data_IF_710523602356
#
_entry.id   IF_710523602356
#
_cell.length_a   1.000
_cell.length_b   1.000
_cell.length_c   1.000
_cell.angle_alpha   90.00
_cell.angle_beta   90.00
_cell.angle_gamma   90.00
#
_symmetry.space_group_name_H-M   'P 1'
#
loop_
_entity.id
_entity.type
_entity.pdbx_description
1 polymer ?
#
# COMPACT_ATOMS: atom_id res chain seq x y z
N UNK A 1 22.95 -73.46 49.70
CA UNK A 1 21.87 -72.64 49.62
C UNK A 1 21.07 -71.59 48.85
N UNK A 2 19.87 -71.60 48.36
CA UNK A 2 19.64 -70.84 47.53
C UNK A 2 18.74 -69.54 48.09
N UNK A 3 18.54 -68.53 47.07
CA UNK A 3 17.69 -67.12 47.42
C UNK A 3 19.03 -66.05 46.38
N UNK A 4 18.18 -64.89 46.04
CA UNK A 4 16.45 -64.81 45.65
C UNK A 4 17.05 -63.79 43.87
N UNK A 5 16.37 -64.30 43.15
CA UNK A 5 16.14 -62.95 41.79
C UNK A 5 14.76 -62.33 41.98
N UNK A 6 14.80 -61.30 42.52
CA UNK A 6 13.60 -60.60 42.18
C UNK A 6 12.85 -59.85 40.50
N UNK A 7 11.23 -60.38 40.41
CA UNK A 7 10.49 -60.62 39.26
C UNK A 7 10.74 -58.55 38.82
N UNK A 8 11.14 -58.38 37.83
CA UNK A 8 10.74 -56.77 37.40
C UNK A 8 9.32 -56.73 36.81
N UNK A 9 8.47 -55.84 37.46
CA UNK A 9 7.29 -55.59 37.38
C UNK A 9 6.98 -55.05 35.98
N UNK A 10 6.44 -56.06 35.18
CA UNK A 10 5.64 -54.91 33.57
C UNK A 10 4.82 -53.88 33.45
N UNK A 11 4.96 -52.80 32.40
CA UNK A 11 4.70 -52.03 32.68
C UNK A 11 3.37 -51.93 32.08
N UNK A 12 1.86 -51.75 31.47
CA UNK A 12 0.95 -51.81 30.90
C UNK A 12 1.54 -50.90 29.10
N UNK A 13 0.70 -51.55 28.40
CA UNK A 13 0.69 -50.90 27.40
C UNK A 13 -0.63 -49.63 26.71
N UNK A 14 -0.12 -48.83 26.17
CA UNK A 14 -1.66 -48.20 25.54
C UNK A 14 -1.72 -48.20 24.02
N UNK A 15 -3.16 -48.51 23.97
CA UNK A 15 -3.66 -49.04 22.49
C UNK A 15 -3.57 -47.47 21.29
N UNK A 16 -2.87 -47.43 20.50
CA UNK A 16 -2.84 -46.44 19.57
C UNK A 16 -3.94 -45.85 18.96
N UNK A 17 -4.55 -44.49 19.57
CA UNK A 17 -5.71 -43.67 19.15
C UNK A 17 -5.29 -42.94 17.92
N UNK A 18 -4.77 -43.49 17.06
CA UNK A 18 -4.28 -42.91 15.77
C UNK A 18 -5.87 -42.79 14.49
N UNK A 19 -6.53 -44.15 14.17
CA UNK A 19 -7.09 -44.69 13.40
C UNK A 19 -8.54 -43.47 13.20
N UNK A 20 -8.68 -43.13 14.55
CA UNK A 20 -10.27 -42.42 14.32
C UNK A 20 -10.44 -40.87 13.83
N UNK A 21 -9.53 -40.23 14.61
CA UNK A 21 -8.86 -39.03 13.60
C UNK A 21 -8.83 -38.64 12.23
N UNK A 22 -8.26 -39.53 11.67
CA UNK A 22 -7.87 -39.38 10.51
C UNK A 22 -9.33 -39.37 9.82
N UNK A 23 -10.46 -40.32 9.92
CA UNK A 23 -11.86 -40.32 9.47
C UNK A 23 -12.61 -39.29 9.40
N UNK A 24 -12.52 -38.37 10.51
CA UNK A 24 -13.90 -36.54 10.76
C UNK A 24 -12.79 -35.92 9.86
N UNK A 25 -11.48 -36.24 10.13
CA UNK A 25 -11.16 -34.71 9.07
C UNK A 25 -11.30 -34.69 7.18
N UNK A 26 -11.62 -36.28 7.08
CA UNK A 26 -11.97 -36.58 5.51
C UNK A 26 -13.45 -36.17 5.44
N UNK A 27 -14.44 -36.48 6.13
CA UNK A 27 -16.25 -36.03 6.05
C UNK A 27 -16.73 -34.90 6.18
N UNK A 28 -15.37 -33.92 6.66
CA UNK A 28 -15.11 -32.59 6.64
C UNK A 28 -15.14 -31.74 6.00
N UNK A 29 -13.87 -31.96 5.41
CA UNK A 29 -13.30 -31.75 3.38
C UNK A 29 -14.50 -31.84 2.74
N UNK A 30 -15.71 -32.87 2.22
CA UNK A 30 -16.28 -33.17 1.39
C UNK A 30 -17.47 -32.22 1.33
N UNK A 31 -17.97 -32.13 3.21
CA UNK A 31 -19.22 -30.96 3.12
C UNK A 31 -19.29 -29.80 2.60
N UNK A 32 -17.76 -29.00 2.72
CA UNK A 32 -17.08 -27.59 2.58
C UNK A 32 -17.06 -27.65 0.97
N UNK A 33 -16.75 -28.56 0.46
CA UNK A 33 -17.31 -28.42 -1.12
C UNK A 33 -18.22 -28.03 -2.10
N UNK A 34 -19.28 -28.64 -1.33
CA UNK A 34 -21.11 -28.88 -1.90
C UNK A 34 -21.77 -27.17 -1.43
N UNK A 35 -21.13 -26.71 -0.58
CA UNK A 35 -21.74 -25.23 -0.05
C UNK A 35 -20.90 -23.94 -0.85
N UNK A 36 -19.97 -24.14 -1.47
CA UNK A 36 -19.18 -23.01 -2.61
C UNK A 36 -19.90 -23.01 -3.57
N UNK A 37 -20.80 -24.16 -4.16
CA UNK A 37 -20.84 -24.14 -5.82
C UNK A 37 -22.74 -23.25 -6.36
N UNK A 38 -23.64 -23.30 -4.84
CA UNK A 38 -24.57 -22.74 -4.98
C UNK A 38 -24.71 -21.33 -4.98
N UNK A 39 -23.70 -20.54 -4.65
CA UNK A 39 -24.17 -18.60 -4.27
C UNK A 39 -24.09 -18.29 -5.53
N UNK A 40 -23.07 -18.48 -6.59
CA UNK A 40 -22.50 -18.15 -7.40
C UNK A 40 -23.38 -17.68 -8.28
N UNK A 41 -24.65 -18.24 -8.50
CA UNK A 41 -25.87 -17.97 -9.47
C UNK A 41 -26.95 -17.29 -9.89
N UNK A 42 -27.18 -16.71 -8.31
CA UNK A 42 -29.01 -16.02 -7.96
C UNK A 42 -28.52 -14.56 -7.38
N UNK A 43 -28.25 -13.72 -8.48
CA UNK A 43 -28.63 -12.24 -8.37
C UNK A 43 -28.68 -11.79 -10.15
N UNK A 44 -30.17 -12.04 -10.54
CA UNK A 44 -30.38 -11.55 -12.03
C UNK A 44 -31.42 -9.91 -11.32
N UNK A 45 -31.46 -8.95 -11.82
CA UNK A 45 -33.03 -8.24 -12.29
C UNK A 45 -31.65 -6.32 -12.64
N UNK A 46 -32.44 -6.02 -12.98
CA UNK A 46 -33.01 -4.17 -12.89
C UNK A 46 -31.65 -3.19 -13.07
N UNK A 47 -31.26 -2.29 -13.77
CA UNK A 47 -32.25 -2.11 -15.21
C UNK A 47 -32.53 -0.14 -14.73
N UNK A 48 -31.80 0.48 -15.35
CA UNK A 48 -32.00 2.08 -15.50
C UNK A 48 -31.25 2.48 -16.67
N UNK A 49 -32.44 2.90 -17.76
CA UNK A 49 -31.98 3.78 -19.53
C UNK A 49 -32.01 5.16 -18.79
N UNK A 50 -31.44 5.51 -20.70
CA UNK A 50 -31.76 7.12 -20.55
C UNK A 50 -30.44 7.46 -20.56
N UNK A 51 -30.57 8.94 -20.71
CA UNK A 51 -30.34 9.29 -21.89
C UNK A 51 -28.91 9.94 -22.47
N UNK A 52 -28.32 9.97 -23.70
CA UNK A 52 -28.75 10.77 -24.72
C UNK A 52 -28.20 12.20 -24.70
N UNK A 53 -27.18 12.92 -25.31
CA UNK A 53 -26.87 12.99 -26.60
C UNK A 53 -25.56 14.03 -26.88
N UNK A 54 -24.64 13.82 -27.91
CA UNK A 54 -23.54 14.69 -28.75
C UNK A 54 -22.67 13.76 -29.45
N UNK A 55 -22.38 13.90 -30.73
CA UNK A 55 -22.48 14.68 -31.27
C UNK A 55 -21.72 14.69 -32.28
N UNK A 56 -20.86 14.08 -33.32
CA UNK A 56 -19.78 14.37 -34.02
C UNK A 56 -20.33 14.23 -35.83
N UNK A 57 -19.31 15.74 -35.76
CA UNK A 57 -19.48 16.21 -37.46
C UNK A 57 -18.48 17.17 -37.28
N UNK A 58 -17.34 17.30 -38.53
CA UNK A 58 -16.79 17.51 -39.65
C UNK A 58 -16.91 18.80 -40.58
N UNK A 59 -16.04 18.90 -40.88
CA UNK A 59 -15.63 20.11 -42.01
C UNK A 59 -15.79 20.06 -43.20
N UNK A 60 -15.56 21.21 -44.25
CA UNK A 60 -15.75 22.14 -44.09
C UNK A 60 -16.87 23.26 -44.89
N UNK A 61 -16.43 24.20 -45.83
CA UNK A 61 -15.45 25.01 -46.00
C UNK A 61 -15.62 26.66 -46.51
N UNK A 62 -14.99 27.47 -47.41
CA UNK A 62 -15.27 29.18 -48.20
C UNK A 62 -15.54 29.16 -49.15
N UNK A 63 -16.32 30.36 -49.53
CA UNK A 63 -15.01 31.36 -49.85
C UNK A 63 -15.79 32.84 -50.00
N UNK A 64 -15.03 33.85 -50.58
CA UNK A 64 -14.70 35.30 -51.43
C UNK A 64 -15.34 36.71 -51.15
N UNK A 65 -14.70 37.64 -50.82
CA UNK A 65 -15.17 38.91 -51.11
C UNK A 65 -14.17 40.09 -50.89
N UNK A 66 -14.11 41.40 -51.38
CA UNK A 66 -13.09 42.36 -51.24
C UNK A 66 -13.85 43.61 -52.05
N UNK A 67 -13.17 44.79 -51.97
CA UNK A 67 -12.85 45.85 -50.51
C UNK A 67 -13.62 47.29 -50.44
N UNK A 68 -12.82 48.57 -50.66
CA UNK A 68 -13.52 49.24 -49.03
C UNK A 68 -13.89 50.65 -49.41
N UNK A 69 -13.86 51.59 -48.16
CA UNK A 69 -12.57 52.29 -47.55
C UNK A 69 -13.04 53.03 -46.32
N UNK A 70 -11.71 53.16 -45.97
CA UNK A 70 -11.28 53.87 -45.09
C UNK A 70 -11.99 55.03 -43.26
N UNK A 71 -11.11 54.22 -42.51
CA UNK A 71 -11.40 55.30 -41.35
C UNK A 71 -9.55 54.91 -40.55
N UNK A 72 -9.13 56.11 -39.85
CA UNK A 72 -8.04 55.39 -39.10
C UNK A 72 -8.47 55.94 -37.40
N UNK A 73 -7.55 55.73 -36.96
CA UNK A 73 -5.82 55.29 -36.58
C UNK A 73 -6.01 54.01 -35.19
N UNK A 74 -5.01 53.73 -34.79
CA UNK A 74 -3.64 53.95 -33.96
C UNK A 74 -2.66 52.37 -33.79
N UNK A 75 -1.58 52.88 -33.53
CA UNK A 75 -0.11 51.67 -33.64
C UNK A 75 -0.28 50.64 -32.10
N UNK A 76 -0.67 49.58 -32.22
CA UNK A 76 0.00 49.03 -30.77
C UNK A 76 1.59 49.08 -30.54
N UNK A 77 1.98 49.84 -30.38
CA UNK A 77 3.62 49.82 -30.33
C UNK A 77 4.37 48.25 -29.75
N UNK A 78 5.33 47.82 -30.41
CA UNK A 78 5.63 45.98 -30.41
C UNK A 78 6.82 46.34 -28.85
N UNK A 79 6.00 46.27 -27.83
CA UNK A 79 6.64 45.87 -26.41
C UNK A 79 7.72 44.60 -26.50
N UNK A 80 8.51 44.80 -26.88
CA UNK A 80 9.69 43.34 -26.43
C UNK A 80 9.76 42.40 -25.36
N UNK A 81 9.32 40.89 -25.62
CA UNK A 81 8.38 40.24 -24.31
C UNK A 81 10.08 39.71 -23.94
N UNK A 82 10.13 40.16 -22.64
CA UNK A 82 11.80 39.46 -22.38
C UNK A 82 10.84 38.26 -21.56
N UNK A 83 12.16 37.40 -22.30
CA UNK A 83 11.67 35.74 -21.55
C UNK A 83 12.12 35.49 -20.28
N UNK A 84 11.10 35.04 -19.61
CA UNK A 84 11.48 35.14 -17.82
C UNK A 84 12.70 34.23 -17.88
N UNK A 85 13.57 34.30 -16.96
CA UNK A 85 14.64 33.88 -16.01
C UNK A 85 14.01 32.73 -15.68
N UNK A 86 14.62 31.58 -15.80
CA UNK A 86 14.47 29.81 -14.84
C UNK A 86 14.16 30.43 -13.73
N UNK A 87 12.82 30.66 -13.15
CA UNK A 87 12.19 30.74 -11.92
C UNK A 87 12.88 29.25 -10.92
N UNK A 88 13.76 29.51 -9.71
CA UNK A 88 14.26 28.60 -9.19
C UNK A 88 12.72 28.22 -8.58
N UNK A 89 12.89 26.69 -8.62
CA UNK A 89 11.39 26.19 -8.40
C UNK A 89 11.39 25.48 -6.92
N UNK A 90 10.67 26.55 -6.12
CA UNK A 90 11.09 26.21 -4.71
C UNK A 90 9.85 24.58 -4.18
N UNK A 91 10.82 24.09 -3.27
CA UNK A 91 10.29 22.62 -3.72
C UNK A 91 8.71 23.30 -2.64
N UNK A 92 7.55 22.52 -3.33
CA UNK A 92 6.22 22.89 -2.99
C UNK A 92 5.80 22.24 -1.23
N UNK A 93 6.60 21.14 -1.10
CA UNK A 93 6.56 20.79 0.29
C UNK A 93 7.78 20.22 1.38
N UNK A 94 8.34 21.77 1.62
CA UNK A 94 8.81 21.71 2.52
C UNK A 94 9.08 21.92 4.17
N UNK A 95 8.70 21.36 4.92
CA UNK A 95 8.37 21.88 6.29
C UNK A 95 9.40 22.63 7.22
N UNK A 96 9.38 23.56 7.63
CA UNK A 96 10.26 24.61 8.70
C UNK A 96 11.36 23.49 9.80
N UNK A 97 12.28 23.92 9.63
CA UNK A 97 13.51 23.47 10.39
C UNK A 97 14.34 22.47 9.97
N UNK A 98 15.62 22.20 10.67
CA UNK A 98 16.32 21.13 10.47
C UNK A 98 16.00 19.65 10.44
N UNK A 99 16.23 18.97 9.32
CA UNK A 99 16.43 17.17 9.16
C UNK A 99 17.26 16.73 10.25
N UNK A 100 17.19 15.78 11.46
CA UNK A 100 17.45 15.49 12.37
C UNK A 100 19.16 13.93 11.52
N UNK A 101 19.98 14.34 11.32
CA UNK A 101 21.41 14.27 11.22
C UNK A 101 21.50 12.81 11.96
N UNK A 102 21.23 12.75 13.01
CA UNK A 102 21.99 11.69 14.01
C UNK A 102 20.72 11.10 14.81
N UNK A 103 20.49 9.99 15.07
CA UNK A 103 19.88 9.40 15.89
C UNK A 103 20.65 8.25 16.45
N UNK A 104 20.13 7.12 17.43
CA UNK A 104 20.70 5.83 18.09
C UNK A 104 20.57 4.47 17.43
N UNK A 105 20.38 4.57 15.99
CA UNK A 105 20.70 3.44 15.38
C UNK A 105 19.65 2.55 15.46
N UNK A 106 19.45 2.31 16.80
CA UNK A 106 17.88 1.16 17.29
C UNK A 106 16.32 1.81 16.69
N UNK A 107 15.54 1.05 16.77
CA UNK A 107 14.34 1.21 16.32
C UNK A 107 13.42 0.94 17.74
N UNK A 108 12.17 2.07 17.98
CA UNK A 108 11.05 1.26 18.25
C UNK A 108 9.96 0.96 17.14
N UNK A 109 8.88 0.68 17.38
CA UNK A 109 8.28 0.22 16.48
C UNK A 109 6.37 0.53 17.10
N UNK A 110 5.51 1.05 16.33
CA UNK A 110 4.12 1.49 16.14
C UNK A 110 3.82 -0.05 16.37
N UNK A 111 2.85 -0.44 17.39
CA UNK A 111 2.44 -1.81 18.00
C UNK A 111 0.98 -2.23 17.72
N UNK A 112 0.79 -1.14 17.38
CA UNK A 112 -0.80 -1.14 16.71
C UNK A 112 -1.00 -1.81 15.42
N UNK A 113 -1.77 -3.30 15.37
CA UNK A 113 -2.42 -3.66 14.17
C UNK A 113 -3.34 -2.79 13.23
N UNK A 114 -3.60 -2.44 12.22
CA UNK A 114 -4.21 -1.92 11.25
C UNK A 114 -5.36 -3.05 10.08
N UNK A 115 -6.36 -2.24 9.80
CA UNK A 115 -7.15 -2.50 8.82
C UNK A 115 -6.47 -3.16 7.55
N UNK A 116 -6.94 -4.19 6.75
CA UNK A 116 -6.51 -4.13 5.26
C UNK A 116 -6.80 -2.92 4.41
N UNK A 117 -5.64 -2.00 4.09
CA UNK A 117 -6.14 -0.90 2.76
C UNK A 117 -6.22 -1.78 1.54
N UNK A 118 -6.83 -0.97 0.55
CA UNK A 118 -7.29 -1.72 -0.63
C UNK A 118 -8.34 -2.60 -1.22
N UNK A 119 -8.95 -2.55 -2.15
CA UNK A 119 -9.65 -3.64 -3.02
C UNK A 119 -9.42 -4.72 -2.94
N UNK A 120 -7.97 -4.85 -3.82
CA UNK A 120 -7.91 -6.20 -4.57
C UNK A 120 -6.33 -6.16 -4.64
N UNK A 121 -6.17 -7.14 -4.96
CA UNK A 121 -4.75 -7.58 -4.96
C UNK A 121 -3.87 -8.46 -4.18
N UNK A 122 -2.88 -8.60 -4.32
CA UNK A 122 -2.09 -9.46 -3.29
C UNK A 122 -1.69 -8.81 -1.70
N UNK A 123 -2.26 -9.59 -0.83
CA UNK A 123 -2.00 -9.23 0.56
C UNK A 123 -0.42 -9.04 1.18
N UNK A 124 0.26 -7.99 1.28
CA UNK A 124 1.29 -7.67 2.18
C UNK A 124 1.24 -6.97 3.73
N UNK A 125 1.89 -7.82 4.56
CA UNK A 125 1.98 -7.06 5.83
C UNK A 125 3.12 -5.98 5.97
N UNK A 126 3.20 -5.20 6.12
CA UNK A 126 4.35 -4.40 7.03
C UNK A 126 4.08 -4.27 8.28
N UNK A 127 5.35 -3.57 9.28
CA UNK A 127 5.32 -2.86 10.19
C UNK A 127 6.11 -1.75 10.21
N UNK A 128 6.03 -0.67 10.95
CA UNK A 128 6.57 0.65 11.22
C UNK A 128 7.37 0.73 12.07
N UNK A 129 8.29 1.33 11.62
CA UNK A 129 9.63 1.55 12.81
C UNK A 129 10.04 2.68 12.88
N UNK A 130 10.23 3.61 13.96
CA UNK A 130 11.12 4.87 14.34
C UNK A 130 12.82 5.15 14.86
N UNK A 131 13.17 5.60 14.87
CA UNK A 131 14.46 5.15 14.80
C UNK A 131 14.58 5.76 16.04
N UNK A 132 15.54 5.37 17.65
CA UNK A 132 15.26 6.32 18.89
C UNK A 132 16.39 6.87 18.83
N UNK A 133 15.82 8.32 19.50
CA UNK A 133 16.11 9.63 18.92
C UNK A 133 16.06 10.28 18.09
N UNK A 134 15.47 10.16 17.03
CA UNK A 134 15.01 11.22 16.34
C UNK A 134 13.90 12.13 16.84
N UNK A 135 13.31 12.05 17.72
CA UNK A 135 12.02 12.83 18.29
C UNK A 135 10.59 12.45 17.97
N UNK A 136 11.09 11.92 16.86
CA UNK A 136 9.48 11.56 16.37
C UNK A 136 9.10 10.11 17.24
N UNK A 137 7.86 9.98 16.75
CA UNK A 137 6.39 9.19 17.74
C UNK A 137 6.45 8.32 16.89
N UNK A 138 6.02 7.19 17.02
CA UNK A 138 5.96 5.49 16.49
C UNK A 138 5.19 5.94 15.92
N UNK A 139 3.36 6.00 16.78
CA UNK A 139 2.38 5.59 16.72
C UNK A 139 1.46 6.99 15.52
N UNK A 140 1.78 8.43 15.78
CA UNK A 140 1.68 9.48 14.90
C UNK A 140 2.39 9.20 13.44
N UNK A 141 3.49 8.42 13.35
CA UNK A 141 4.42 8.13 12.01
C UNK A 141 3.59 7.05 11.39
N UNK A 142 2.87 6.16 12.41
CA UNK A 142 2.49 4.90 11.81
C UNK A 142 0.97 5.34 11.23
N UNK A 143 0.49 6.44 11.64
CA UNK A 143 -1.23 7.40 11.22
C UNK A 143 -0.54 8.04 10.02
N UNK A 144 0.79 8.50 10.19
CA UNK A 144 0.91 9.06 8.78
C UNK A 144 1.05 8.17 7.58
N UNK A 145 2.05 7.29 7.74
CA UNK A 145 1.94 5.84 7.01
C UNK A 145 0.77 5.73 6.64
N UNK A 146 -0.54 4.88 7.42
CA UNK A 146 -1.71 4.60 7.16
C UNK A 146 -2.82 5.80 6.10
N UNK A 147 -2.25 6.91 6.45
CA UNK A 147 -3.41 7.81 5.45
C UNK A 147 -2.28 7.97 4.07
N UNK A 148 -1.19 7.88 4.09
CA UNK A 148 -0.20 7.73 2.85
C UNK A 148 -0.57 6.77 2.08
N UNK A 149 -0.38 5.75 2.53
CA UNK A 149 -0.45 4.59 1.65
C UNK A 149 -2.28 4.04 1.45
N UNK A 150 -3.64 5.11 1.53
CA UNK A 150 -4.60 4.76 1.85
C UNK A 150 -4.89 5.84 0.91
N UNK A 151 -4.08 7.32 -0.06
CA UNK A 151 -4.88 8.07 -0.40
C UNK A 151 -4.73 7.73 -1.93
N UNK A 152 -4.90 8.73 -3.21
CA UNK A 152 -5.05 8.69 -4.21
C UNK A 152 -3.92 8.46 -4.81
N UNK A 153 -3.20 7.58 -6.03
CA UNK A 153 -1.93 7.65 -6.63
C UNK A 153 -1.38 6.90 -5.62
N UNK A 154 -1.55 6.41 -4.32
CA UNK A 154 -0.95 4.85 -3.77
C UNK A 154 -0.98 3.82 -4.10
N UNK A 155 0.14 3.03 -3.52
CA UNK A 155 0.05 1.25 -4.41
C UNK A 155 -1.55 0.95 -4.02
N UNK A 156 -1.93 1.16 -3.09
CA UNK A 156 -3.23 0.61 -2.77
C UNK A 156 -4.55 1.06 -3.98
N UNK A 157 -4.44 1.76 -4.15
CA UNK A 157 -5.20 2.44 -5.13
C UNK A 157 -5.26 2.08 -6.35
N UNK A 158 -3.81 1.48 -6.97
CA UNK A 158 -3.46 0.70 -8.27
C UNK A 158 -4.41 -0.70 -8.03
N UNK A 159 -5.26 -1.00 -7.07
CA UNK A 159 -5.80 -2.74 -7.17
C UNK A 159 -4.86 -3.54 -7.38
N UNK A 160 -3.56 -3.75 -7.50
CA UNK A 160 -3.07 -4.57 -7.42
C UNK A 160 -2.02 -4.74 -6.29
N UNK A 161 -2.32 -4.04 -5.61
CA UNK A 161 -1.83 -4.66 -3.78
C UNK A 161 -2.76 -4.37 -2.91
N UNK A 162 -2.58 -4.88 -1.41
CA UNK A 162 -3.51 -4.69 -0.41
C UNK A 162 -2.23 -4.42 0.40
N UNK A 163 -2.28 -4.12 1.58
CA UNK A 163 -1.47 -3.58 2.57
C UNK A 163 -1.98 -3.60 3.75
N UNK A 164 -1.34 -4.13 5.01
CA UNK A 164 -1.67 -3.86 6.29
C UNK A 164 -0.48 -3.99 7.22
N UNK A 165 -1.02 -3.11 8.17
CA UNK A 165 -0.09 -2.43 9.16
C UNK A 165 -0.54 -3.93 10.20
N UNK A 166 0.72 -4.50 10.76
CA UNK A 166 0.62 -5.74 11.43
C UNK A 166 1.64 -5.13 12.81
N UNK A 167 1.04 -5.59 14.22
CA UNK A 167 2.04 -5.64 15.93
C UNK A 167 2.35 -6.58 16.05
N UNK A 168 3.10 -6.11 17.16
CA UNK A 168 3.84 -7.70 17.53
C UNK A 168 3.13 -8.96 17.60
N UNK A 169 4.09 -9.72 17.52
CA UNK A 169 4.20 -11.18 17.34
C UNK A 169 3.22 -12.00 15.78
N UNK A 170 2.94 -10.98 14.81
CA UNK A 170 2.47 -10.84 13.75
C UNK A 170 3.75 -11.20 12.66
N UNK A 171 3.79 -11.98 11.54
CA UNK A 171 4.99 -11.82 10.61
C UNK A 171 4.09 -10.36 9.73
N UNK A 172 5.23 -9.98 8.85
CA UNK A 172 5.63 -8.64 8.75
C UNK A 172 6.26 -9.24 7.13
N UNK A 173 5.61 -8.95 5.68
CA UNK A 173 6.52 -9.16 4.40
C UNK A 173 7.48 -8.12 4.25
N UNK A 174 7.45 -6.62 5.21
CA UNK A 174 8.52 -5.72 5.16
C UNK A 174 8.15 -4.76 5.98
N UNK A 175 9.25 -3.65 6.13
CA UNK A 175 9.06 -2.35 7.45
C UNK A 175 9.74 -1.59 6.63
N UNK A 176 8.60 -0.20 6.75
CA UNK A 176 8.59 0.86 6.72
C UNK A 176 9.71 1.84 8.03
N UNK A 177 10.43 2.56 7.95
CA UNK A 177 11.48 2.94 8.80
C UNK A 177 11.80 4.63 8.91
N UNK A 178 11.07 5.15 9.95
CA UNK A 178 11.67 6.19 9.32
C UNK A 178 13.12 6.67 10.60
N UNK A 179 14.08 6.77 9.75
CA UNK A 179 15.49 6.91 10.25
C UNK A 179 16.11 8.58 9.86
N UNK A 180 16.85 9.20 10.69
CA UNK A 180 17.78 10.40 10.19
C UNK A 180 18.94 10.05 9.25
N UNK A 181 19.49 11.32 8.59
CA UNK A 181 19.72 11.49 7.42
C UNK A 181 20.75 10.06 7.19
N UNK A 182 21.91 10.27 8.23
CA UNK A 182 22.84 9.24 8.23
C UNK A 182 22.65 7.91 8.35
N UNK A 183 21.80 7.07 9.62
CA UNK A 183 20.88 5.55 9.16
C UNK A 183 20.45 5.34 8.21
N UNK A 184 19.31 6.45 7.75
CA UNK A 184 19.25 6.38 5.87
C UNK A 184 19.95 5.78 5.44
N UNK A 185 21.07 6.73 5.12
CA UNK A 185 22.15 6.63 4.44
C UNK A 185 22.76 5.44 4.47
N UNK A 186 22.99 4.78 5.59
CA UNK A 186 23.52 3.58 5.51
C UNK A 186 22.27 2.78 5.29
N UNK A 187 21.31 2.63 5.73
CA UNK A 187 20.17 1.12 5.60
C UNK A 187 20.28 1.42 3.93
N UNK A 188 19.63 2.50 2.93
CA UNK A 188 19.92 2.56 1.78
C UNK A 188 21.25 2.49 0.96
N UNK A 189 22.30 2.42 1.53
CA UNK A 189 23.59 1.84 0.80
C UNK A 189 23.64 0.65 0.94
N UNK A 190 23.36 -0.39 2.21
CA UNK A 190 22.95 -1.86 2.59
C UNK A 190 21.97 -2.12 1.61
N UNK A 191 20.98 -1.48 0.98
CA UNK A 191 20.00 -1.95 -0.18
C UNK A 191 20.32 -1.62 -1.59
N UNK A 192 22.15 -1.01 -1.99
CA UNK A 192 22.55 -0.78 -2.86
C UNK A 192 22.28 0.87 -3.48
N UNK A 193 21.51 1.86 -2.88
CA UNK A 193 21.25 3.05 -2.71
C UNK A 193 21.99 4.10 -2.45
N UNK A 194 22.67 4.88 -2.83
CA UNK A 194 23.43 5.57 -2.80
C UNK A 194 22.61 7.06 -1.88
N UNK A 195 22.16 7.50 -0.99
CA UNK A 195 21.51 9.12 -1.05
C UNK A 195 22.81 10.05 -0.91
N UNK A 196 22.79 10.85 -1.83
CA UNK A 196 23.69 12.08 -1.88
C UNK A 196 22.61 13.79 -0.74
#
# INVERSE_FOLDING_TARGET
MPTSVRPRAARPTAPPAGRWRSAVVVCAFLVTAAVGIGVALQHPSVGAEALVNAGAAALPPQPTGAPPPSVPPSSPSLSSSASPDPVASTPVLRLPGAVPAHGRGGFGYDDRAGGVLGRAGVLRRFRVAVENGSGEDAHAFGDAVQRALAGPGSWVDSGRLRLQRVGPGSPSDFTIYLATRDTAGRLCRAGGIDLR
#
